data_IF_505056143981
#
_entry.id   IF_505056143981
#
_cell.length_a   1.000
_cell.length_b   1.000
_cell.length_c   1.000
_cell.angle_alpha   90.00
_cell.angle_beta   90.00
_cell.angle_gamma   90.00
#
_symmetry.space_group_name_H-M   'P 1'
#
loop_
_entity.id
_entity.type
_entity.pdbx_description
1 polymer ?
#
# COMPACT_ATOMS: atom_id res chain seq x y z
N UNK A 1 -5.20 -2.21 42.66
CA UNK A 1 -4.13 -1.54 42.50
C UNK A 1 -3.39 -2.53 41.75
N UNK A 2 -2.65 -3.69 42.14
CA UNK A 2 -1.86 -4.96 41.29
C UNK A 2 -2.96 -4.88 39.94
N UNK A 3 -4.02 -5.55 39.84
CA UNK A 3 -4.84 -5.96 38.99
C UNK A 3 -4.44 -5.16 37.54
N UNK A 4 -4.38 -3.55 37.62
CA UNK A 4 -4.18 -2.89 36.26
C UNK A 4 -2.49 -3.31 36.33
N UNK A 5 -1.49 -3.01 37.12
CA UNK A 5 -0.21 -3.84 36.37
C UNK A 5 -0.08 -4.73 35.90
N UNK A 6 -0.77 -5.85 36.29
CA UNK A 6 -1.12 -7.31 35.54
C UNK A 6 -1.13 -7.06 34.14
N UNK A 7 -2.23 -6.15 33.85
CA UNK A 7 -2.98 -5.63 32.41
C UNK A 7 -1.71 -5.25 31.59
N UNK A 8 -1.21 -4.37 32.72
CA UNK A 8 0.03 -3.00 31.31
C UNK A 8 1.39 -4.29 31.31
N UNK A 9 0.97 -5.09 32.29
CA UNK A 9 2.64 -5.72 31.82
C UNK A 9 1.98 -7.19 30.66
N UNK A 10 0.71 -7.54 30.64
CA UNK A 10 0.16 -8.58 29.58
C UNK A 10 0.62 -7.56 28.07
N UNK A 11 0.11 -6.39 28.15
CA UNK A 11 -0.74 -5.60 27.16
C UNK A 11 1.00 -5.24 26.17
N UNK A 12 2.25 -5.11 27.42
CA UNK A 12 3.19 -4.67 26.99
C UNK A 12 4.37 -5.70 26.17
N UNK A 13 3.22 -6.96 26.94
CA UNK A 13 4.33 -8.14 26.23
C UNK A 13 3.74 -8.64 24.90
N UNK A 14 2.55 -8.25 24.25
CA UNK A 14 1.84 -8.59 23.37
C UNK A 14 1.79 -7.29 22.18
N UNK A 15 2.54 -5.97 22.78
CA UNK A 15 3.09 -5.12 22.13
C UNK A 15 4.48 -5.07 21.68
N UNK A 16 5.09 -5.52 22.61
CA UNK A 16 6.42 -6.66 21.92
C UNK A 16 6.55 -7.04 20.73
N UNK A 17 5.62 -8.21 20.52
CA UNK A 17 5.36 -9.03 19.60
C UNK A 17 5.11 -8.49 18.49
N UNK A 18 4.31 -7.30 19.10
CA UNK A 18 3.15 -7.08 17.95
C UNK A 18 4.71 -5.97 17.38
N UNK A 19 5.66 -5.25 17.76
CA UNK A 19 6.90 -4.43 17.02
C UNK A 19 7.30 -5.68 15.94
N UNK A 20 7.82 -6.46 16.86
CA UNK A 20 8.79 -7.70 16.31
C UNK A 20 8.57 -7.85 14.95
N UNK A 21 7.04 -8.87 14.87
CA UNK A 21 6.41 -9.27 13.82
C UNK A 21 6.14 -7.60 12.89
N UNK A 22 5.83 -6.59 13.18
CA UNK A 22 5.76 -5.62 12.11
C UNK A 22 6.93 -5.19 11.65
N UNK A 23 8.55 -5.81 12.45
CA UNK A 23 9.40 -5.57 11.60
C UNK A 23 9.84 -6.68 10.62
N UNK A 24 9.70 -7.61 11.27
CA UNK A 24 9.99 -8.79 10.57
C UNK A 24 9.14 -8.91 8.96
N UNK A 25 7.85 -8.00 9.18
CA UNK A 25 7.26 -8.37 7.96
C UNK A 25 7.57 -7.22 7.03
N UNK A 26 8.23 -5.92 7.49
CA UNK A 26 8.55 -4.68 6.95
C UNK A 26 10.10 -5.03 5.97
N UNK A 27 11.20 -6.05 7.10
CA UNK A 27 12.16 -6.47 6.68
C UNK A 27 12.05 -7.40 5.07
N UNK A 28 10.57 -8.39 5.10
CA UNK A 28 10.21 -9.22 4.57
C UNK A 28 9.70 -8.51 2.84
N UNK A 29 8.83 -7.77 2.86
CA UNK A 29 8.73 -6.90 2.23
C UNK A 29 9.26 -6.19 1.68
N UNK A 30 10.58 -5.30 2.32
CA UNK A 30 11.10 -4.82 1.80
C UNK A 30 12.17 -5.94 0.67
N UNK A 31 12.59 -6.75 1.30
CA UNK A 31 13.63 -7.84 0.59
C UNK A 31 12.61 -8.40 -0.96
N UNK A 32 11.38 -8.55 -0.49
CA UNK A 32 10.64 -8.65 -1.77
C UNK A 32 10.62 -7.96 -2.50
N UNK A 33 10.54 -6.43 -2.30
CA UNK A 33 10.71 -5.18 -3.37
C UNK A 33 11.61 -5.01 -3.62
N UNK A 34 12.84 -5.28 -3.31
CA UNK A 34 14.34 -5.06 -4.11
C UNK A 34 14.15 -6.08 -5.27
N UNK A 35 13.96 -7.05 -5.15
CA UNK A 35 13.65 -7.76 -6.40
C UNK A 35 12.63 -7.43 -7.57
N UNK A 36 11.79 -6.71 -7.08
CA UNK A 36 10.74 -6.53 -7.77
C UNK A 36 11.05 -4.86 -8.77
N UNK A 37 12.06 -4.55 -7.58
CA UNK A 37 12.75 -2.45 -8.52
C UNK A 37 13.42 -2.95 -9.77
N UNK A 38 14.52 -4.32 -9.22
CA UNK A 38 15.53 -4.93 -10.50
C UNK A 38 14.81 -5.53 -11.51
N UNK A 39 13.28 -5.64 -11.48
CA UNK A 39 12.99 -7.03 -12.58
C UNK A 39 12.47 -5.78 -13.73
N UNK A 40 11.70 -4.94 -13.91
CA UNK A 40 11.62 -4.33 -14.58
C UNK A 40 11.68 -2.64 -14.78
N UNK A 41 12.98 -1.65 -15.21
CA UNK A 41 13.11 -0.89 -15.71
C UNK A 41 12.11 -0.78 -17.27
N UNK A 42 10.86 -0.64 -17.28
CA UNK A 42 10.42 -0.17 -18.51
C UNK A 42 11.24 0.55 -19.22
N UNK A 43 11.73 0.08 -20.08
CA UNK A 43 12.20 0.69 -21.55
C UNK A 43 11.55 2.02 -21.93
N UNK A 44 11.39 2.80 -21.82
CA UNK A 44 10.55 4.28 -21.68
C UNK A 44 10.18 3.81 -23.73
N UNK A 45 8.69 3.62 -23.82
CA UNK A 45 8.19 3.77 -24.86
C UNK A 45 9.00 4.51 -25.92
N UNK A 46 9.32 4.44 -27.23
CA UNK A 46 10.16 5.26 -28.31
C UNK A 46 8.65 5.66 -28.99
N UNK A 47 7.49 5.93 -28.66
CA UNK A 47 6.32 6.44 -29.11
C UNK A 47 5.71 7.60 -29.02
N UNK A 48 5.39 8.66 -29.28
CA UNK A 48 5.20 9.95 -29.64
C UNK A 48 3.54 9.76 -28.40
N UNK A 49 3.85 9.88 -27.24
CA UNK A 49 2.64 9.66 -26.91
C UNK A 49 1.92 10.68 -26.63
N UNK A 50 0.27 10.41 -27.42
CA UNK A 50 -0.34 11.51 -27.45
C UNK A 50 -1.25 11.71 -26.46
N UNK A 51 -1.02 13.38 -26.15
CA UNK A 51 -0.87 13.78 -25.15
C UNK A 51 -2.95 14.03 -25.16
N UNK A 52 -3.90 12.95 -24.43
CA UNK A 52 -4.86 12.81 -24.60
C UNK A 52 -5.65 13.85 -23.97
N UNK A 53 -6.42 14.93 -24.41
CA UNK A 53 -6.88 16.49 -23.93
C UNK A 53 -7.61 16.07 -23.07
N UNK A 54 -7.51 17.37 -22.03
CA UNK A 54 -8.18 17.43 -21.10
C UNK A 54 -9.56 18.18 -21.92
N UNK A 55 -10.36 18.06 -21.27
CA UNK A 55 -11.86 18.48 -21.70
C UNK A 55 -13.29 17.85 -20.63
N UNK A 56 -13.42 17.99 -19.76
CA UNK A 56 -14.52 17.85 -18.85
C UNK A 56 -15.05 17.67 -17.76
N UNK A 57 -15.07 18.77 -17.33
CA UNK A 57 -15.54 19.31 -15.85
C UNK A 57 -16.17 17.73 -14.76
N UNK A 58 -14.96 17.81 -13.60
CA UNK A 58 -14.89 16.88 -12.94
C UNK A 58 -16.00 16.19 -11.67
N UNK A 59 -16.34 15.37 -12.36
CA UNK A 59 -17.45 15.22 -12.09
C UNK A 59 -17.32 13.46 -11.67
N UNK A 60 -16.57 13.22 -9.92
CA UNK A 60 -16.37 12.38 -9.40
C UNK A 60 -16.73 11.11 -9.52
N UNK A 61 -18.13 11.28 -9.59
CA UNK A 61 -19.45 10.47 -9.02
C UNK A 61 -19.33 9.57 -10.90
N UNK A 62 -19.48 10.24 -11.64
CA UNK A 62 -19.36 9.82 -13.35
C UNK A 62 -18.04 8.45 -13.28
N UNK A 63 -17.18 9.39 -12.79
CA UNK A 63 -16.25 8.19 -13.11
C UNK A 63 -15.69 7.33 -11.81
N UNK A 64 -16.52 6.81 -10.72
CA UNK A 64 -17.46 5.57 -10.02
C UNK A 64 -18.22 5.05 -10.33
N UNK A 65 -19.17 5.37 -11.34
CA UNK A 65 -20.18 4.68 -11.80
C UNK A 65 -19.72 3.93 -13.38
N UNK A 66 -18.68 4.29 -14.08
CA UNK A 66 -18.07 3.81 -15.20
C UNK A 66 -17.34 2.91 -14.63
N UNK A 67 -16.13 3.28 -13.10
CA UNK A 67 -15.49 1.75 -12.81
C UNK A 67 -16.26 0.55 -12.46
N UNK A 68 -17.52 0.80 -11.56
CA UNK A 68 -18.58 -0.12 -11.30
C UNK A 68 -19.05 -0.96 -12.37
N UNK A 69 -19.28 -0.16 -13.80
CA UNK A 69 -19.73 -0.95 -14.85
C UNK A 69 -18.97 -1.69 -15.70
N UNK A 70 -17.39 -1.38 -16.16
CA UNK A 70 -16.44 -1.60 -16.42
C UNK A 70 -15.43 -2.45 -15.62
N UNK A 71 -15.72 -2.83 -14.70
CA UNK A 71 -15.13 -3.28 -13.79
C UNK A 71 -13.64 -4.01 -13.93
N UNK A 72 -13.15 -2.98 -13.99
CA UNK A 72 -11.51 -3.08 -13.47
C UNK A 72 -11.63 -1.81 -11.97
#
# INVERSE_FOLDING_TARGET
>A
MTKWYQLCKEFLKVFLIFIVSTFFFYFGLRMMHEEYENFHRYDEPEGNAVKVFELEEDNWVDRLSIFFRLGE
#
